data_IF_116662692015
#
_entry.id   IF_116662692015
#
_cell.length_a   1.000
_cell.length_b   1.000
_cell.length_c   1.000
_cell.angle_alpha   90.00
_cell.angle_beta   90.00
_cell.angle_gamma   90.00
#
_symmetry.space_group_name_H-M   'P 1'
#
loop_
_entity.id
_entity.type
_entity.pdbx_description
1 polymer ?
#
# COMPACT_ATOMS: atom_id res chain seq x y z
N UNK A 1 6.53 -2.42 -12.36
CA UNK A 1 8.12 -1.77 -12.16
C UNK A 1 9.35 -2.30 -12.61
N UNK A 2 9.36 -3.36 -12.35
CA UNK A 2 10.25 -4.92 -13.06
C UNK A 2 10.24 -5.38 -14.80
N UNK A 3 8.76 -5.11 -14.98
CA UNK A 3 8.41 -5.18 -16.80
C UNK A 3 9.52 -4.51 -17.12
N UNK A 4 9.75 -3.77 -17.57
CA UNK A 4 11.24 -2.55 -18.44
C UNK A 4 12.52 -3.00 -18.31
N UNK A 5 12.71 -3.80 -17.20
CA UNK A 5 14.01 -4.18 -16.61
C UNK A 5 14.27 -5.75 -17.22
N UNK A 6 13.27 -6.60 -16.98
CA UNK A 6 12.67 -7.82 -18.03
C UNK A 6 13.08 -7.42 -19.31
N UNK A 7 12.52 -6.95 -19.75
CA UNK A 7 12.29 -6.61 -21.18
C UNK A 7 13.73 -6.18 -21.80
N UNK A 8 14.72 -4.96 -21.08
CA UNK A 8 16.03 -4.65 -21.75
C UNK A 8 16.98 -5.70 -21.52
N UNK A 9 16.51 -6.61 -20.26
CA UNK A 9 17.53 -8.28 -20.31
C UNK A 9 17.67 -9.20 -21.53
N UNK A 10 16.18 -8.94 -22.22
CA UNK A 10 15.90 -9.90 -22.81
C UNK A 10 16.70 -9.21 -24.31
N UNK A 11 16.49 -8.29 -24.45
CA UNK A 11 16.88 -7.21 -25.66
C UNK A 11 18.43 -7.10 -25.73
N UNK A 12 19.76 -7.52 -24.19
CA UNK A 12 20.68 -7.21 -24.13
C UNK A 12 21.43 -7.79 -24.65
N UNK A 13 20.59 -9.55 -24.65
CA UNK A 13 21.48 -10.59 -25.36
C UNK A 13 21.46 -11.39 -23.84
N UNK A 14 20.76 -11.21 -22.27
CA UNK A 14 21.41 -11.73 -20.82
C UNK A 14 19.68 -12.71 -21.13
N UNK A 15 19.55 -13.67 -22.00
CA UNK A 15 18.49 -14.28 -22.34
C UNK A 15 17.78 -14.77 -20.67
N UNK A 16 18.89 -15.71 -20.40
CA UNK A 16 18.34 -16.34 -19.08
C UNK A 16 18.32 -15.39 -18.06
N UNK A 17 18.75 -14.61 -17.71
CA UNK A 17 18.63 -13.60 -16.58
C UNK A 17 17.12 -12.61 -17.00
N UNK A 18 16.70 -11.83 -18.18
CA UNK A 18 15.92 -11.58 -18.35
C UNK A 18 14.63 -12.52 -18.26
N UNK A 19 14.64 -13.58 -19.10
CA UNK A 19 13.40 -14.78 -18.61
C UNK A 19 13.61 -15.43 -17.60
N UNK A 20 14.30 -15.30 -16.52
CA UNK A 20 14.33 -15.64 -15.00
C UNK A 20 13.13 -14.75 -14.49
N UNK A 21 13.83 -13.36 -14.44
CA UNK A 21 13.20 -12.35 -13.93
C UNK A 21 11.74 -11.82 -14.59
N UNK A 22 11.25 -12.22 -15.59
CA UNK A 22 10.21 -11.85 -16.01
C UNK A 22 9.38 -13.18 -15.57
N UNK A 23 9.67 -14.18 -15.79
CA UNK A 23 9.11 -15.72 -14.77
C UNK A 23 8.98 -15.39 -13.86
N UNK A 24 9.72 -14.95 -12.89
CA UNK A 24 9.44 -14.49 -11.16
C UNK A 24 8.80 -13.46 -10.76
N UNK A 25 9.22 -12.28 -11.93
CA UNK A 25 8.08 -11.37 -11.91
C UNK A 25 6.59 -11.48 -12.17
N UNK A 26 6.53 -12.21 -12.95
CA UNK A 26 4.72 -12.19 -13.28
C UNK A 26 4.29 -13.20 -12.28
N UNK A 27 4.71 -14.38 -11.73
CA UNK A 27 4.33 -15.09 -10.73
C UNK A 27 4.41 -15.15 -9.49
N UNK A 28 5.46 -14.93 -8.96
CA UNK A 28 6.00 -14.09 -7.32
C UNK A 28 5.20 -12.94 -7.30
N UNK A 29 6.14 -11.82 -8.01
CA UNK A 29 5.74 -10.97 -7.73
C UNK A 29 3.97 -10.38 -7.90
N UNK A 30 3.70 -10.61 -9.05
CA UNK A 30 2.30 -11.01 -9.76
C UNK A 30 1.53 -11.11 -8.05
N UNK A 31 1.73 -12.64 -7.69
CA UNK A 31 0.61 -13.43 -6.62
C UNK A 31 0.94 -12.70 -5.56
N UNK A 32 2.07 -12.19 -5.25
CA UNK A 32 2.25 -11.51 -3.99
C UNK A 32 1.17 -10.40 -4.14
N UNK A 33 1.59 -9.55 -5.28
CA UNK A 33 0.60 -7.90 -5.00
C UNK A 33 -0.26 -8.11 -5.35
N UNK A 34 -1.32 -9.05 -6.33
CA UNK A 34 -2.57 -9.23 -6.88
C UNK A 34 -3.41 -10.28 -5.30
N UNK A 35 -3.06 -11.08 -4.54
CA UNK A 35 -3.64 -12.11 -4.26
C UNK A 35 -3.12 -11.88 -2.43
N UNK A 36 -1.97 -11.97 -2.22
CA UNK A 36 -1.43 -11.37 -0.86
C UNK A 36 -1.75 -9.83 -0.73
N UNK A 37 -1.86 -9.41 -1.23
CA UNK A 37 -2.22 -7.78 -0.95
C UNK A 37 -3.78 -7.72 -0.24
N UNK A 38 -4.42 -8.05 -1.07
CA UNK A 38 -6.19 -7.98 -0.34
C UNK A 38 -6.51 -8.79 0.48
N UNK A 39 -5.88 -9.89 0.83
CA UNK A 39 -5.77 -10.95 1.59
C UNK A 39 -5.50 -10.25 3.26
N UNK A 40 -3.86 -9.34 3.38
CA UNK A 40 -3.47 -9.18 4.14
C UNK A 40 -4.01 -7.50 4.45
N UNK A 41 -4.05 -6.91 3.89
CA UNK A 41 -4.77 -5.44 3.91
C UNK A 41 -6.21 -5.42 4.33
N UNK A 42 -6.67 -6.62 4.36
CA UNK A 42 -8.44 -6.67 4.71
C UNK A 42 -9.25 -5.76 3.78
N UNK A 43 -10.44 -5.83 3.69
CA UNK A 43 -11.75 -5.22 3.51
C UNK A 43 -11.54 -4.08 4.81
N UNK A 44 -12.08 -3.19 4.88
CA UNK A 44 -12.34 -2.04 5.98
C UNK A 44 -10.83 -1.34 6.44
N UNK A 45 -10.91 -0.43 6.62
CA UNK A 45 -11.38 0.68 5.91
C UNK A 45 -10.79 1.87 4.54
N UNK A 46 -10.75 2.18 3.62
CA UNK A 46 -10.49 3.07 2.86
C UNK A 46 -10.61 4.05 3.53
N UNK A 47 -9.53 4.98 3.59
CA UNK A 47 -9.35 6.38 4.02
C UNK A 47 -9.61 7.74 3.27
N UNK A 48 -11.06 8.47 3.60
CA UNK A 48 -11.09 9.03 2.61
C UNK A 48 -10.65 9.85 1.92
N UNK A 49 -10.72 10.04 0.29
CA UNK A 49 -9.73 11.22 -0.26
C UNK A 49 -9.40 12.30 0.50
N UNK A 50 -10.41 12.75 0.82
CA UNK A 50 -10.36 13.96 1.90
C UNK A 50 -9.39 14.32 3.05
N UNK A 51 -9.52 13.04 3.79
CA UNK A 51 -8.24 12.57 4.66
C UNK A 51 -6.90 12.77 4.06
N UNK A 52 -6.65 12.34 3.37
CA UNK A 52 -5.51 12.45 2.65
C UNK A 52 -4.71 13.63 2.71
N UNK A 53 -6.18 14.42 1.77
CA UNK A 53 -5.46 15.29 1.01
C UNK A 53 -5.14 16.63 1.99
N UNK A 54 -6.25 16.65 2.99
CA UNK A 54 -6.22 17.13 3.92
C UNK A 54 -4.85 17.00 5.26
N UNK A 55 -4.53 15.75 5.36
CA UNK A 55 -3.27 14.99 6.14
C UNK A 55 -1.83 15.48 5.17
N UNK A 56 -1.84 15.79 3.99
CA UNK A 56 -1.33 16.40 2.97
C UNK A 56 -0.68 17.30 3.00
N UNK A 57 -1.80 18.54 3.21
CA UNK A 57 -1.77 20.21 2.85
C UNK A 57 -1.21 20.05 4.43
N UNK A 58 -1.96 19.61 5.76
CA UNK A 58 -1.66 19.72 6.59
C UNK A 58 -0.33 19.66 7.06
N UNK A 59 -0.01 18.49 6.99
CA UNK A 59 1.65 18.03 7.13
C UNK A 59 2.46 19.25 6.09
N UNK A 60 2.43 19.22 5.01
CA UNK A 60 3.14 20.59 4.66
C UNK A 60 3.67 21.14 4.73
N UNK A 61 2.33 21.99 5.36
CA UNK A 61 2.25 23.24 6.29
C UNK A 61 3.27 23.24 7.73
N UNK A 62 3.32 22.15 8.30
CA UNK A 62 3.71 21.72 10.19
C UNK A 62 5.03 21.38 9.69
N UNK A 63 5.99 20.43 8.75
CA UNK A 63 6.96 19.71 8.68
C UNK A 63 7.82 19.92 6.73
N UNK A 64 7.16 21.36 6.28
CA UNK A 64 7.60 21.33 5.40
C UNK A 64 7.61 20.22 4.12
N UNK A 65 8.63 19.89 3.08
CA UNK A 65 8.15 18.78 1.91
C UNK A 65 8.18 17.33 2.87
N UNK A 66 8.89 17.02 3.87
CA UNK A 66 8.89 16.02 4.82
C UNK A 66 7.32 15.69 4.96
N UNK A 67 6.32 16.97 5.62
CA UNK A 67 5.60 16.78 5.78
C UNK A 67 4.13 16.08 4.72
N UNK A 68 5.13 16.06 3.53
CA UNK A 68 3.94 15.48 2.43
C UNK A 68 3.97 14.18 2.39
N UNK A 69 4.83 13.22 3.32
CA UNK A 69 5.16 11.61 3.80
C UNK A 69 4.48 11.32 5.20
N UNK A 70 4.74 12.28 6.20
CA UNK A 70 4.37 12.42 7.65
C UNK A 70 3.48 12.47 7.82
N UNK A 71 2.32 13.36 7.33
CA UNK A 71 0.81 13.72 7.00
C UNK A 71 0.18 12.85 7.32
N UNK A 72 0.09 12.08 5.81
CA UNK A 72 -0.97 10.52 5.60
C UNK A 72 -0.67 9.50 6.16
N UNK A 73 0.56 9.25 6.68
CA UNK A 73 1.48 8.42 7.33
C UNK A 73 0.71 8.48 8.74
N UNK A 74 0.74 9.40 9.86
CA UNK A 74 -0.06 9.79 11.10
C UNK A 74 -1.49 9.28 10.64
N UNK A 75 -2.25 10.04 9.74
CA UNK A 75 -3.76 10.05 9.47
C UNK A 75 -3.86 8.55 9.19
N UNK A 76 -3.29 7.63 8.55
CA UNK A 76 -3.31 5.92 8.73
C UNK A 76 -3.51 5.60 9.75
N UNK A 77 -2.30 6.11 11.03
CA UNK A 77 -2.00 5.28 12.01
C UNK A 77 -3.41 5.75 12.67
N UNK A 78 -3.46 6.63 12.97
CA UNK A 78 -4.75 7.24 13.72
C UNK A 78 -5.75 6.40 13.38
N UNK A 79 -6.44 5.90 11.83
CA UNK A 79 -7.60 5.72 11.62
C UNK A 79 -7.58 4.35 11.58
N UNK A 80 -5.79 3.89 11.81
CA UNK A 80 -5.96 2.13 12.26
C UNK A 80 -6.66 1.86 13.79
N UNK A 81 -5.59 2.77 14.44
CA UNK A 81 -5.78 2.64 16.10
C UNK A 81 -7.48 2.75 16.51
N UNK A 82 -8.05 3.68 15.48
CA UNK A 82 -9.12 4.29 15.97
C UNK A 82 -10.17 3.08 15.74
N UNK A 83 -10.18 2.81 14.29
CA UNK A 83 -10.99 1.20 13.54
C UNK A 83 -11.00 -0.12 14.91
N UNK A 84 -9.89 -0.43 15.07
CA UNK A 84 -9.22 -1.44 16.12
C UNK A 84 -10.08 -0.97 17.90
N UNK A 85 -10.11 0.35 17.73
CA UNK A 85 -11.02 0.78 18.72
C UNK A 85 -11.99 0.73 19.02
N UNK A 86 -13.11 0.90 17.99
CA UNK A 86 -14.30 0.88 17.64
C UNK A 86 -14.73 -0.26 17.66
N UNK A 87 -14.16 -1.48 16.92
CA UNK A 87 -14.44 -3.07 16.99
C UNK A 87 -14.34 -3.76 18.58
N UNK A 88 -13.79 -3.28 19.33
CA UNK A 88 -13.54 -3.80 20.40
C UNK A 88 -14.53 -3.63 21.51
N UNK A 89 -15.56 -2.39 20.57
CA UNK A 89 -16.72 -2.08 21.79
C UNK A 89 -17.47 -3.79 21.38
N UNK A 90 -18.11 -4.45 22.48
CA UNK A 90 -18.70 -5.41 22.53
C UNK A 90 -20.11 -5.19 22.23
N UNK A 91 -20.48 -4.96 21.09
CA UNK A 91 -21.93 -5.18 21.04
C UNK A 91 -22.89 -5.64 21.63
N UNK A 92 -23.25 -4.86 22.35
CA UNK A 92 -24.58 -4.99 23.80
C UNK A 92 -25.85 -5.58 23.14
N UNK A 93 -25.75 -6.53 22.33
CA UNK A 93 -26.88 -7.44 22.32
C UNK A 93 -28.21 -7.37 23.20
N UNK A 94 -28.78 -6.48 23.25
CA UNK A 94 -30.17 -6.17 24.23
C UNK A 94 -31.46 -7.32 23.69
N UNK A 95 -31.77 -7.73 24.39
CA UNK A 95 -32.36 -8.94 24.15
C UNK A 95 -34.06 -8.63 23.53
#
# INVERSE_FOLDING_TARGET
>A
VWGPVAAYFLISGAIWQGVVLGVFGVFVIGLVDNLLRPILVGKDTKMPDYLILISTLGGLAIFGLNGFVIGPLIAALFMSSWALFVETRPRVQLP
#
